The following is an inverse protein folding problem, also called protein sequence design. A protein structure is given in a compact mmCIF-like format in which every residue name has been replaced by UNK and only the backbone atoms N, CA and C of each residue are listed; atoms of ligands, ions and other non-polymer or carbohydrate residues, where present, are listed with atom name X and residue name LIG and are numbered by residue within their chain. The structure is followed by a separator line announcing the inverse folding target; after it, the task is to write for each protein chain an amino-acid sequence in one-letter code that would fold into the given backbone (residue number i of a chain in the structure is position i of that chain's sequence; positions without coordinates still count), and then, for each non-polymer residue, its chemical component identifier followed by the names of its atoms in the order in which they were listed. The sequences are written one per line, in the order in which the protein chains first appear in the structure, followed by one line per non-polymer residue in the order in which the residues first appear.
data_IF_958697490492
#
_entry.id   IF_958697490492
#
_cell.length_a   1.000
_cell.length_b   1.000
_cell.length_c   1.000
_cell.angle_alpha   90.00
_cell.angle_beta   90.00
_cell.angle_gamma   90.00
#
_symmetry.space_group_name_H-M   'P 1'
#
loop_
_entity.id
_entity.type
_entity.pdbx_description
1 polymer ?
#
# COMPACT_ATOMS: atom_id res chain seq x y z
N UNK A 1 -4.86 6.11 12.04
CA UNK A 1 -3.54 6.75 11.82
C UNK A 1 -2.30 6.10 11.60
N UNK A 2 -1.30 6.50 11.18
CA UNK A 2 -0.46 5.99 10.01
C UNK A 2 0.60 5.05 11.07
N UNK A 3 0.02 4.21 11.92
CA UNK A 3 1.09 3.71 13.08
C UNK A 3 2.48 2.86 12.41
N UNK A 4 2.18 2.54 11.30
CA UNK A 4 3.37 1.59 10.35
C UNK A 4 4.19 2.47 10.23
N UNK A 5 4.10 4.03 10.52
CA UNK A 5 5.19 4.65 10.62
C UNK A 5 6.34 4.31 11.46
N UNK A 6 5.18 4.21 12.78
CA UNK A 6 6.36 4.12 14.12
C UNK A 6 7.26 2.70 14.11
N UNK A 7 6.76 1.78 13.64
CA UNK A 7 7.59 0.22 13.52
C UNK A 7 9.05 0.28 13.11
N UNK A 8 9.90 -0.41 13.70
CA UNK A 8 11.36 0.03 13.39
C UNK A 8 11.29 -1.09 11.84
N UNK A 9 12.43 -0.78 10.85
CA UNK A 9 12.79 -1.26 9.81
C UNK A 9 14.06 -1.56 10.70
N UNK A 10 14.02 -3.29 10.33
CA UNK A 10 15.53 -3.77 10.99
C UNK A 10 16.54 -4.24 9.42
N UNK A 11 16.27 -4.10 8.41
CA UNK A 11 17.06 -4.64 7.21
C UNK A 11 16.57 -3.94 6.06
N UNK A 12 17.76 -4.30 5.06
CA UNK A 12 17.21 -4.22 3.55
C UNK A 12 15.74 -4.43 2.90
N UNK A 13 15.44 -6.22 3.07
CA UNK A 13 14.12 -6.17 3.10
C UNK A 13 12.88 -5.91 3.70
N UNK A 14 12.76 -5.00 4.66
CA UNK A 14 11.97 -4.17 5.83
C UNK A 14 11.72 -2.66 5.00
N UNK A 15 12.83 -2.25 4.30
CA UNK A 15 13.17 -1.11 3.16
C UNK A 15 12.47 -1.25 2.25
N UNK A 16 12.43 -2.45 1.57
CA UNK A 16 12.00 -2.85 0.48
C UNK A 16 10.29 -2.73 0.31
N UNK A 17 10.02 -4.00 0.86
CA UNK A 17 8.93 -4.68 1.60
C UNK A 17 7.55 -2.94 2.41
N UNK A 18 8.53 -2.44 2.94
CA UNK A 18 7.65 -1.77 3.57
C UNK A 18 7.25 -0.43 2.56
N UNK A 19 8.46 -0.19 1.52
CA UNK A 19 8.62 0.76 0.44
C UNK A 19 6.96 0.89 -0.79
N UNK A 20 7.38 -0.74 -0.65
CA UNK A 20 6.49 -1.59 -2.00
C UNK A 20 5.31 -1.36 -1.55
N UNK A 21 4.94 -1.60 -0.01
CA UNK A 21 3.58 -2.07 0.30
C UNK A 21 2.80 -0.69 0.60
N UNK A 22 3.51 0.47 1.60
CA UNK A 22 2.84 1.33 1.56
C UNK A 22 2.47 2.28 0.49
N UNK A 23 3.40 2.67 -0.76
CA UNK A 23 3.24 3.36 -1.62
C UNK A 23 2.47 2.32 -2.51
N UNK A 24 2.03 1.11 -2.86
CA UNK A 24 1.15 0.47 -3.68
C UNK A 24 -0.64 0.69 -2.70
N UNK A 25 -0.86 1.02 -1.79
CA UNK A 25 -1.55 1.82 -0.90
C UNK A 25 -2.32 2.85 -0.78
N UNK A 26 -0.71 3.87 -1.01
CA UNK A 26 -0.60 5.12 -1.23
C UNK A 26 -1.71 6.14 -2.41
N UNK A 27 -0.49 4.70 -3.91
CA UNK A 27 -1.41 4.99 -5.15
C UNK A 27 -2.90 4.76 -5.28
N UNK A 28 -3.30 3.95 -5.07
CA UNK A 28 -4.50 3.33 -4.69
C UNK A 28 -5.30 4.36 -3.91
N UNK A 29 -4.68 5.05 -3.10
CA UNK A 29 -5.80 6.24 -2.14
C UNK A 29 -5.63 7.88 -2.80
N UNK A 30 -4.95 7.79 -3.18
CA UNK A 30 -4.33 9.19 -4.30
C UNK A 30 -5.25 8.98 -5.50
N UNK A 31 -5.39 8.04 -6.26
CA UNK A 31 -5.65 7.99 -7.70
C UNK A 31 -7.40 8.00 -7.18
N UNK A 32 -7.97 7.36 -5.97
CA UNK A 32 -9.65 8.39 -5.31
C UNK A 32 -9.42 9.71 -5.14
N UNK A 33 -8.43 10.21 -4.49
CA UNK A 33 -8.51 11.54 -4.28
C UNK A 33 -8.35 12.54 -5.21
N UNK A 34 -7.15 12.19 -6.38
CA UNK A 34 -7.50 12.46 -7.70
C UNK A 34 -8.80 13.29 -8.71
N UNK A 35 -9.90 12.31 -8.22
CA UNK A 35 -11.15 12.40 -8.63
C UNK A 35 -12.20 13.33 -7.48
N UNK A 36 -11.41 13.93 -6.76
CA UNK A 36 -12.08 14.58 -5.57
C UNK A 36 -12.79 16.02 -6.34
N UNK A 37 -14.09 16.65 -5.92
CA UNK A 37 -14.64 17.39 -6.15
C UNK A 37 -14.24 18.53 -5.82
N UNK A 38 -13.03 18.75 -4.62
CA UNK A 38 -12.62 20.03 -4.51
C UNK A 38 -10.86 20.14 -5.02
N UNK A 39 -10.80 20.64 -6.04
CA UNK A 39 -9.96 20.91 -7.16
C UNK A 39 -8.19 20.87 -6.93
N UNK A 40 -7.86 21.98 -5.96
CA UNK A 40 -6.82 22.20 -5.30
C UNK A 40 -6.09 20.81 -4.57
N UNK A 41 -7.54 19.89 -3.92
CA UNK A 41 -6.43 18.72 -3.25
C UNK A 41 -6.87 17.51 -4.60
N UNK A 42 -7.88 17.51 -5.80
CA UNK A 42 -7.63 16.78 -6.80
C UNK A 42 -5.98 16.97 -7.22
N UNK A 43 -5.34 17.92 -8.01
CA UNK A 43 -4.31 18.50 -8.55
C UNK A 43 -3.33 18.16 -7.83
N UNK A 44 -3.01 18.49 -6.58
CA UNK A 44 -2.03 18.12 -5.72
C UNK A 44 -1.95 16.55 -5.21
N UNK A 45 -3.24 15.62 -5.26
CA UNK A 45 -3.49 14.53 -5.29
C UNK A 45 -3.10 13.75 -6.71
N UNK A 46 -3.11 14.07 -7.37
CA UNK A 46 -2.82 14.02 -9.00
C UNK A 46 -0.78 14.29 -8.98
N UNK A 47 -0.24 14.76 -8.57
CA UNK A 47 1.11 15.46 -8.58
C UNK A 47 1.97 14.41 -7.61
N UNK A 48 1.20 14.07 -6.49
CA UNK A 48 1.98 13.26 -5.29
C UNK A 48 2.02 11.81 -6.07
N UNK A 49 0.30 11.10 -6.14
CA UNK A 49 0.50 9.94 -7.54
C UNK A 49 1.67 10.00 -8.34
N UNK A 50 2.19 10.45 -8.85
CA UNK A 50 3.37 10.01 -10.18
C UNK A 50 4.61 9.59 -8.90
N UNK A 51 4.73 10.87 -8.08
CA UNK A 51 5.58 10.36 -7.02
C UNK A 51 5.71 8.41 -6.65
N UNK A 52 4.28 8.32 -5.82
CA UNK A 52 4.34 7.58 -5.34
C UNK A 52 4.52 6.43 -6.11
N UNK A 53 4.18 6.11 -7.45
CA UNK A 53 3.96 4.71 -8.61
C UNK A 53 5.90 4.64 -8.37
N UNK A 54 6.22 6.06 -8.73
CA UNK A 54 8.08 5.66 -8.62
C UNK A 54 8.09 4.63 -7.42
N UNK A 55 7.76 5.45 -5.98
CA UNK A 55 8.38 4.74 -5.08
C UNK A 55 8.27 2.63 -4.97
N UNK A 56 7.00 3.20 -5.27
CA UNK A 56 6.01 1.63 -5.50
C UNK A 56 6.97 0.84 -6.73
N UNK A 57 7.38 1.19 -7.34
CA UNK A 57 8.24 0.55 -8.87
C UNK A 57 9.49 0.57 -8.08
N UNK A 58 10.54 1.36 -7.68
CA UNK A 58 11.43 1.10 -6.46
C UNK A 58 11.39 -0.17 -5.51
N UNK A 59 10.60 0.35 -4.50
CA UNK A 59 10.39 -1.03 -3.70
C UNK A 59 9.96 -2.58 -4.42
N UNK A 60 9.25 -2.63 -5.49
CA UNK A 60 8.84 -3.75 -6.24
C UNK A 60 10.25 -4.05 -6.57
N UNK A 61 11.04 -3.55 -7.02
CA UNK A 61 12.06 -3.86 -7.97
C UNK A 61 13.36 -4.21 -6.98
N UNK A 62 13.36 -3.52 -5.93
CA UNK A 62 14.32 -4.46 -4.83
C UNK A 62 14.19 -5.61 -3.92
N UNK A 63 12.44 -5.84 -3.84
CA UNK A 63 12.29 -7.19 -3.78
C UNK A 63 12.44 -8.46 -4.62
N UNK A 64 12.53 -8.16 -6.00
CA UNK A 64 12.62 -8.51 -7.11
C UNK A 64 14.48 -8.96 -7.04
N UNK A 65 15.29 -7.92 -6.79
CA UNK A 65 16.86 -8.08 -6.76
C UNK A 65 17.33 -8.81 -5.33
N UNK A 66 16.61 -8.41 -4.49
CA UNK A 66 17.03 -9.49 -3.32
C UNK A 66 16.42 -10.94 -3.44
N UNK A 67 15.50 -11.20 -4.23
CA UNK A 67 14.75 -12.73 -4.76
C UNK A 67 15.79 -12.83 -5.44
N UNK A 68 16.16 -12.90 -6.79
CA UNK A 68 17.00 -13.02 -7.56
C UNK A 68 18.61 -13.71 -6.73
N UNK A 69 19.11 -12.62 -5.56
CA UNK A 69 20.16 -13.40 -4.76
C UNK A 69 20.02 -14.31 -3.98
N UNK A 70 18.96 -15.15 -3.92
CA UNK A 70 18.61 -16.41 -2.98
C UNK A 70 19.19 -16.06 -1.71
N UNK A 71 19.71 -14.91 -1.35
CA UNK A 71 20.38 -14.98 -0.01
C UNK A 71 19.47 -14.61 1.05
N UNK A 72 18.36 -13.76 0.43
CA UNK A 72 17.32 -12.94 1.45
C UNK A 72 16.01 -13.12 1.26
N UNK A 73 15.49 -14.60 0.41
CA UNK A 73 14.18 -15.28 0.41
C UNK A 73 13.69 -15.47 1.67
N UNK A 74 13.96 -16.24 2.65
CA UNK A 74 12.86 -16.32 3.69
C UNK A 74 13.19 -15.06 4.89
N UNK A 75 13.92 -13.78 4.31
CA UNK A 75 13.81 -12.53 5.38
C UNK A 75 12.99 -11.63 4.81
N UNK A 76 12.88 -11.92 2.97
CA UNK A 76 11.87 -11.24 2.32
C UNK A 76 10.35 -11.37 2.72
N UNK A 77 10.56 -12.83 2.97
CA UNK A 77 9.59 -13.96 3.59
C UNK A 77 8.33 -13.27 4.43
N UNK A 78 9.44 -13.58 5.61
CA UNK A 78 9.54 -12.72 6.94
C UNK A 78 8.81 -11.12 6.97
N UNK A 79 10.06 -10.17 6.14
CA UNK A 79 9.87 -9.13 6.43
C UNK A 79 8.01 -8.89 5.61
N UNK A 80 7.47 -9.15 4.29
CA UNK A 80 6.21 -9.28 3.99
C UNK A 80 5.20 -9.86 5.33
N UNK A 81 5.10 -11.23 5.82
CA UNK A 81 4.30 -11.19 6.80
C UNK A 81 4.54 -10.02 7.89
N UNK A 82 5.35 -9.53 8.56
CA UNK A 82 5.49 -8.77 9.49
C UNK A 82 4.84 -7.16 9.11
N UNK A 83 5.22 -7.00 7.84
CA UNK A 83 4.57 -5.35 7.05
C UNK A 83 3.07 -5.51 7.17
N UNK A 84 2.79 -6.52 6.08
CA UNK A 84 1.36 -6.56 5.23
C UNK A 84 0.38 -6.05 6.34
N UNK A 85 0.14 -6.43 7.55
CA UNK A 85 -0.99 -6.01 8.53
C UNK A 85 -0.63 -4.75 9.07
N UNK A 86 0.36 -4.62 9.51
CA UNK A 86 0.76 -3.21 9.78
C UNK A 86 0.39 -1.91 8.58
N UNK A 87 0.71 -2.42 7.41
CA UNK A 87 0.17 -1.34 6.46
C UNK A 87 -1.22 -1.41 6.09
N UNK A 88 -2.10 -3.23 6.15
CA UNK A 88 -3.65 -2.86 6.40
C UNK A 88 -4.19 -2.10 7.23
N UNK A 89 -3.81 -1.78 8.47
CA UNK A 89 -4.58 -1.39 9.44
C UNK A 89 -4.62 0.36 8.89
N UNK A 90 -4.02 0.55 8.55
CA UNK A 90 -3.53 1.62 7.58
C UNK A 90 -4.82 2.90 6.87
N UNK A 91 -6.04 1.52 6.10
CA UNK A 91 -7.15 1.54 5.51
C UNK A 91 -7.97 2.37 6.25
N UNK A 92 -7.82 1.95 7.90
CA UNK A 92 -8.93 2.13 8.18
C UNK A 92 -9.93 1.11 8.68
N UNK A 93 -11.08 0.85 9.86
CA UNK A 93 -12.01 0.20 10.12
C UNK A 93 -13.02 0.47 8.81
N UNK A 94 -13.86 -0.72 9.04
CA UNK A 94 -15.44 -0.81 7.48
C UNK A 94 -16.11 0.05 8.37
N UNK A 95 -16.73 0.75 7.87
CA UNK A 95 -18.09 1.75 7.74
C UNK A 95 -17.61 2.56 8.79
N UNK A 96 -16.34 2.90 8.28
CA UNK A 96 -16.30 4.40 9.08
C UNK A 96 -17.07 5.70 8.66
N UNK A 97 -17.27 6.64 10.10
CA UNK A 97 -18.10 7.74 9.61
C UNK A 97 -17.36 9.24 8.85
N UNK A 98 -16.47 9.01 9.17
CA UNK A 98 -15.16 10.02 8.73
C UNK A 98 -15.06 9.52 7.12
N UNK A 99 -15.33 8.39 6.46
CA UNK A 99 -15.21 7.97 5.30
C UNK A 99 -16.22 8.21 4.45
N UNK A 100 -17.75 7.70 5.07
CA UNK A 100 -19.02 8.21 4.65
C UNK A 100 -19.08 10.21 4.66
N UNK A 101 -18.71 10.84 5.26
CA UNK A 101 -18.76 12.00 5.24
C UNK A 101 -17.64 12.38 4.06
N UNK A 102 -16.48 11.97 3.93
CA UNK A 102 -15.80 12.27 2.64
C UNK A 102 -16.15 11.86 1.52
N UNK A 103 -17.25 10.76 1.37
CA UNK A 103 -17.52 10.49 0.04
C UNK A 103 -19.09 11.12 -0.26
N UNK A 104 -20.32 11.73 0.80
CA UNK A 104 -21.13 13.11 0.85
C UNK A 104 -20.66 13.97 -0.19
N UNK A 105 -18.96 14.55 0.67
CA UNK A 105 -18.64 15.85 0.28
C UNK A 105 -17.56 15.94 -1.06
N UNK A 106 -17.86 14.42 -1.89
CA UNK A 106 -17.80 14.03 -3.22
C UNK A 106 -15.52 14.00 -2.63
N UNK A 107 -15.21 14.31 -1.94
CA UNK A 107 -13.57 14.29 -1.38
C UNK A 107 -12.64 13.03 -2.10
N UNK A 108 -13.74 11.91 -1.83
CA UNK A 108 -13.29 10.68 -2.33
C UNK A 108 -14.56 9.61 -2.36
N UNK A 109 -14.12 8.92 -3.19
CA UNK A 109 -15.39 7.96 -3.83
C UNK A 109 -15.90 6.78 -3.26
N UNK A 110 -14.43 6.14 -2.70
CA UNK A 110 -14.45 4.56 -2.25
C UNK A 110 -14.57 4.51 -0.86
N UNK A 111 -15.14 3.05 -0.66
CA UNK A 111 -14.72 3.13 0.97
C UNK A 111 -13.66 2.20 1.21
N UNK A 112 -13.18 2.23 2.68
CA UNK A 112 -12.56 1.58 3.13
C UNK A 112 -12.16 -0.14 2.55
N UNK A 113 -12.96 -0.78 2.54
CA UNK A 113 -12.80 -2.02 2.67
C UNK A 113 -12.62 -2.42 0.68
N UNK A 114 -13.18 -1.35 0.13
CA UNK A 114 -12.89 -1.39 -1.50
C UNK A 114 -11.47 -1.10 -2.21
N UNK A 115 -11.23 0.06 -1.61
CA UNK A 115 -9.63 0.35 -1.73
C UNK A 115 -8.35 -0.33 -0.97
N UNK A 116 -9.43 -1.64 -0.08
CA UNK A 116 -8.27 -2.58 0.89
C UNK A 116 -8.38 -4.14 -0.27
N UNK A 117 -9.48 -4.39 -0.78
CA UNK A 117 -9.58 -5.49 -1.22
C UNK A 117 -9.29 -5.54 -2.62
N UNK A 118 -8.98 -3.81 -3.52
CA UNK A 118 -8.07 -3.52 -4.73
C UNK A 118 -6.86 -3.46 -4.55
N UNK A 119 -6.12 -3.39 -2.87
CA UNK A 119 -4.75 -3.32 -3.15
C UNK A 119 -4.59 -5.03 -2.95
N UNK A 120 -5.45 -5.44 -1.64
CA UNK A 120 -4.85 -7.21 -1.65
C UNK A 120 -4.60 -7.46 -3.25
N UNK A 121 -5.76 -7.45 -4.07
CA UNK A 121 -5.81 -8.12 -5.81
C UNK A 121 -4.61 -7.61 -6.37
N UNK A 122 -3.88 -6.68 -6.17
CA UNK A 122 -2.92 -5.62 -6.91
C UNK A 122 -1.58 -6.21 -6.70
N UNK A 123 -1.42 -6.31 -5.33
CA UNK A 123 -0.23 -6.50 -4.78
C UNK A 123 0.19 -8.40 -4.30
N UNK A 124 -1.46 -9.02 -5.18
CA UNK A 124 -1.11 -10.32 -5.16
C UNK A 124 -0.71 -10.99 -6.56
N UNK A 125 -0.86 -9.98 -7.74
CA UNK A 125 -0.78 -10.15 -8.83
C UNK A 125 0.75 -9.82 -9.37
N UNK A 126 0.86 -8.99 -8.56
CA UNK A 126 2.55 -8.25 -9.00
C UNK A 126 3.65 -9.18 -8.10
N UNK A 127 3.26 -9.97 -7.19
CA UNK A 127 4.39 -10.53 -6.16
C UNK A 127 4.32 -12.30 -6.42
N UNK A 128 2.97 -12.26 -7.39
CA UNK A 128 2.53 -13.81 -7.66
C UNK A 128 4.25 -14.09 -8.46
N UNK A 129 4.87 -13.75 -9.71
CA UNK A 129 5.87 -14.39 -10.09
C UNK A 129 7.45 -14.37 -9.14
N UNK A 130 7.46 -14.05 -7.91
CA UNK A 130 8.09 -14.44 -7.06
C UNK A 130 8.25 -15.22 -5.98
N UNK A 131 6.56 -15.85 -6.48
CA UNK A 131 6.24 -16.69 -5.25
C UNK A 131 6.46 -16.34 -4.12
N UNK A 132 6.49 -15.03 -3.94
CA UNK A 132 5.97 -14.57 -2.37
C UNK A 132 4.76 -14.30 -1.90
N UNK A 133 4.77 -15.24 -1.14
CA UNK A 133 3.14 -15.29 -0.14
C UNK A 133 2.62 -14.11 0.16
N UNK A 134 1.26 -13.46 -0.20
CA UNK A 134 0.76 -12.23 0.86
C UNK A 134 0.20 -13.26 1.56
N UNK A 135 -0.25 -12.74 3.07
CA UNK A 135 -0.71 -12.87 3.96
C UNK A 135 -2.31 -13.14 3.54
N UNK A 136 -3.09 -13.94 3.88
CA UNK A 136 -4.41 -13.44 3.86
C UNK A 136 -5.21 -12.23 4.83
N UNK A 137 -6.09 -11.24 4.48
CA UNK A 137 -6.80 -10.61 4.89
C UNK A 137 -7.58 -11.12 5.74
N UNK A 138 -7.37 -10.56 7.13
CA UNK A 138 -7.81 -11.40 8.06
C UNK A 138 -9.40 -11.42 8.30
N UNK A 139 -10.16 -11.85 8.54
CA UNK A 139 -11.65 -12.08 7.91
C UNK A 139 -12.14 -11.42 9.44
#
# INVERSE_FOLDING_TARGET
RLNALMYPLEGWCDVAVFTYLMSAMTCIQLADFAESSFSPWAELASTILETEKTHCGYGLKFIDESWDSKEDTLELQASMNYWYHKVLECFGPENSDGNKLYRQFKIKSQRNEETRDRWYACIQEELKPLEIVVPAARG
#
